data_IF_217403800036
#
_entry.id   IF_217403800036
#
_cell.length_a   1.000
_cell.length_b   1.000
_cell.length_c   1.000
_cell.angle_alpha   90.00
_cell.angle_beta   90.00
_cell.angle_gamma   90.00
#
_symmetry.space_group_name_H-M   'P 1'
#
loop_
_entity.id
_entity.type
_entity.pdbx_description
1 polymer ?
#
# COMPACT_ATOMS: atom_id res chain seq x y z
N UNK A 1 11.06 8.90 7.48
CA UNK A 1 10.03 8.90 6.84
C UNK A 1 9.26 7.38 7.57
N UNK A 2 8.51 7.46 8.41
CA UNK A 2 7.69 6.32 8.77
C UNK A 2 7.27 5.63 7.54
N UNK A 3 7.64 4.14 7.65
CA UNK A 3 7.24 3.22 6.58
C UNK A 3 6.35 2.25 6.75
N UNK A 4 5.08 2.04 6.27
CA UNK A 4 4.11 0.98 7.09
C UNK A 4 4.39 -0.27 6.43
N UNK A 5 3.66 -1.55 7.21
CA UNK A 5 3.97 -2.88 6.63
C UNK A 5 2.98 -3.44 5.28
N UNK A 6 3.46 -3.95 4.68
CA UNK A 6 2.31 -4.97 4.17
C UNK A 6 0.91 -5.22 4.97
N UNK A 7 1.56 -5.56 5.99
CA UNK A 7 -0.15 -6.50 6.70
C UNK A 7 -0.43 -5.11 6.91
N UNK A 8 -0.13 -4.05 7.77
CA UNK A 8 -0.95 -2.82 8.61
C UNK A 8 -1.67 -2.45 6.94
N UNK A 9 -1.03 -2.26 5.51
CA UNK A 9 -1.74 -1.60 4.55
C UNK A 9 -2.47 -2.29 3.74
N UNK A 10 -3.00 -3.60 4.65
CA UNK A 10 -3.62 -4.73 3.43
C UNK A 10 -4.95 -4.63 4.62
N UNK A 11 -4.66 -4.56 5.97
CA UNK A 11 -5.68 -3.90 7.00
C UNK A 11 -6.79 -2.79 6.89
N UNK A 12 -5.47 -2.18 6.82
CA UNK A 12 -5.98 -0.27 6.17
C UNK A 12 -6.92 0.09 5.04
N UNK A 13 -6.60 -0.97 3.62
CA UNK A 13 -7.18 -0.68 2.93
C UNK A 13 -8.08 -2.25 2.77
N UNK A 14 -8.62 -2.93 3.42
CA UNK A 14 -9.27 -4.11 3.59
C UNK A 14 -9.05 -4.58 2.24
N UNK A 15 -7.75 -4.73 2.05
CA UNK A 15 -7.63 -5.97 1.03
C UNK A 15 -7.15 -7.31 1.14
N UNK A 16 -7.52 -7.62 0.31
CA UNK A 16 -6.36 -9.21 0.39
C UNK A 16 -5.33 -9.27 0.76
N UNK A 17 -4.50 -9.57 1.97
CA UNK A 17 -2.93 -9.63 1.96
C UNK A 17 -2.13 -10.39 0.98
N UNK A 18 -2.65 -11.55 0.02
CA UNK A 18 -2.46 -12.25 -0.84
C UNK A 18 -2.21 -11.62 -2.36
N UNK A 19 -3.45 -10.71 -2.50
CA UNK A 19 -3.57 -9.96 -3.57
C UNK A 19 -2.62 -8.50 -3.74
N UNK A 20 -2.29 -8.32 -2.29
CA UNK A 20 -1.07 -6.86 -1.97
C UNK A 20 -0.27 -7.54 -2.33
N UNK A 21 0.16 -9.01 -2.01
CA UNK A 21 1.69 -9.58 -2.03
C UNK A 21 1.95 -9.90 -3.59
N UNK A 22 1.53 -10.35 -4.37
CA UNK A 22 1.37 -10.37 -5.40
C UNK A 22 1.21 -9.12 -6.31
N UNK A 23 0.60 -8.38 -5.77
CA UNK A 23 1.30 -6.98 -6.53
C UNK A 23 2.08 -6.36 -5.95
N UNK A 24 2.56 -6.57 -4.98
CA UNK A 24 4.30 -5.98 -4.54
C UNK A 24 5.25 -6.91 -4.76
N UNK A 25 4.99 -8.28 -5.67
CA UNK A 25 5.94 -8.95 -5.85
C UNK A 25 6.18 -8.82 -7.45
N UNK A 26 4.91 -8.09 -8.14
CA UNK A 26 5.37 -8.38 -10.01
C UNK A 26 5.40 -6.89 -10.13
N UNK A 27 5.05 -6.00 -9.21
CA UNK A 27 4.83 -4.90 -10.15
C UNK A 27 5.78 -3.59 -8.98
N UNK A 28 6.23 -2.45 -9.70
CA UNK A 28 7.16 -1.69 -9.08
C UNK A 28 5.56 -0.69 -8.76
N UNK A 29 5.88 -0.04 -7.22
CA UNK A 29 5.01 0.17 -6.84
C UNK A 29 6.07 2.23 -6.03
N UNK A 30 5.89 3.59 -6.53
CA UNK A 30 6.27 4.52 -6.46
C UNK A 30 6.34 4.46 -4.44
N UNK A 31 7.69 4.67 -3.70
CA UNK A 31 6.74 4.79 -2.61
C UNK A 31 6.57 3.57 -1.43
N UNK A 32 7.03 2.21 -2.23
CA UNK A 32 7.28 0.78 -1.68
C UNK A 32 8.96 0.95 -2.53
N UNK A 33 9.38 0.75 -0.97
CA UNK A 33 11.35 0.40 -0.69
C UNK A 33 11.30 -1.31 0.25
N UNK A 34 12.16 -2.06 -0.83
CA UNK A 34 12.42 -3.56 -0.38
C UNK A 34 14.39 -3.27 -0.59
N UNK A 35 14.40 -3.61 0.90
CA UNK A 35 16.03 -3.19 1.30
C UNK A 35 16.51 -4.00 0.86
N UNK A 36 16.56 -5.28 1.02
CA UNK A 36 16.99 -6.79 0.82
C UNK A 36 15.89 -7.77 0.83
N UNK A 37 16.30 -9.06 0.35
CA UNK A 37 15.73 -10.11 0.64
C UNK A 37 15.62 -10.74 1.89
N UNK A 38 14.37 -11.17 2.14
CA UNK A 38 14.12 -11.53 3.84
C UNK A 38 13.79 -10.31 4.75
N UNK A 39 14.14 -8.89 3.98
CA UNK A 39 13.26 -7.51 4.62
C UNK A 39 11.90 -7.58 4.35
N UNK A 40 11.50 -7.24 5.42
CA UNK A 40 10.03 -6.93 5.38
C UNK A 40 9.59 -5.40 4.19
N UNK A 41 9.07 -5.33 3.59
CA UNK A 41 8.68 -4.19 2.55
C UNK A 41 8.09 -3.24 3.40
N UNK A 42 8.62 -1.83 2.97
CA UNK A 42 8.53 -0.95 3.90
C UNK A 42 7.42 0.61 2.80
N UNK A 43 6.81 0.67 2.96
CA UNK A 43 5.32 1.11 2.09
C UNK A 43 5.19 2.99 2.71
N UNK A 44 5.90 4.16 1.87
CA UNK A 44 5.34 5.37 2.19
C UNK A 44 4.29 5.54 2.25
N UNK A 45 3.53 6.87 2.96
CA UNK A 45 2.00 7.35 2.78
C UNK A 45 1.61 7.64 1.49
N UNK A 46 2.57 7.41 0.50
CA UNK A 46 1.99 7.46 -1.48
C UNK A 46 1.68 6.31 -1.81
N UNK A 47 2.79 5.56 -1.15
CA UNK A 47 2.10 4.05 -2.17
C UNK A 47 1.18 3.95 -1.41
N UNK A 48 0.49 3.80 -0.20
CA UNK A 48 -0.80 3.73 0.10
C UNK A 48 -2.12 4.26 -0.67
N UNK A 49 -1.60 5.65 -1.03
CA UNK A 49 -2.53 6.20 -1.99
C UNK A 49 -2.48 5.35 -3.40
N UNK A 50 -1.76 5.32 -4.08
CA UNK A 50 -1.24 4.64 -5.25
C UNK A 50 -2.17 2.99 -5.21
N UNK A 51 -2.15 2.38 -4.20
CA UNK A 51 -2.09 0.76 -3.68
C UNK A 51 -3.80 0.91 -3.54
N UNK A 52 -4.27 2.37 -3.02
CA UNK A 52 -5.48 1.94 -2.56
C UNK A 52 -6.79 2.74 -3.93
N UNK A 53 -5.99 3.34 -4.80
CA UNK A 53 -6.50 3.60 -6.41
C UNK A 53 -6.57 2.02 -7.29
N UNK A 54 -5.43 1.62 -7.35
CA UNK A 54 -5.26 0.50 -8.21
C UNK A 54 -6.24 -0.74 -7.51
N UNK A 55 -6.42 -0.73 -5.99
CA UNK A 55 -7.58 -1.70 -5.68
C UNK A 55 -8.81 -1.31 -6.00
N UNK A 56 -9.31 0.04 -6.00
CA UNK A 56 -10.55 0.40 -6.54
C UNK A 56 -10.86 0.19 -8.07
N UNK A 57 -9.83 0.55 -8.86
CA UNK A 57 -9.88 0.38 -10.65
C UNK A 57 -9.90 -0.83 -10.35
N UNK A 58 -9.31 -1.94 -9.91
CA UNK A 58 -9.40 -3.34 -10.24
C UNK A 58 -10.63 -4.49 -9.59
N UNK A 59 -11.41 -3.79 -8.24
CA UNK A 59 -12.70 -4.04 -7.71
C UNK A 59 -13.86 -3.88 -8.26
N UNK A 60 -13.47 -2.29 -8.77
CA UNK A 60 -15.10 -1.66 -8.94
C UNK A 60 -14.99 -1.75 -10.46
N UNK A 61 -13.93 -0.97 -11.12
CA UNK A 61 -14.33 -0.96 -12.34
C UNK A 61 -13.74 -2.33 -13.51
N UNK A 62 -12.96 -3.08 -12.67
CA UNK A 62 -12.61 -4.53 -13.59
C UNK A 62 -10.86 -3.86 -14.12
N UNK A 63 -10.20 -3.31 -14.20
CA UNK A 63 -9.51 -2.83 -14.87
C UNK A 63 -8.58 -3.95 -14.56
N UNK A 64 -7.53 -4.45 -15.19
CA UNK A 64 -6.11 -5.11 -15.19
C UNK A 64 -5.54 -4.45 -14.33
N UNK A 65 -4.81 -5.28 -13.09
CA UNK A 65 -3.84 -4.75 -12.15
C UNK A 65 -3.11 -3.58 -12.76
N UNK A 66 -2.72 -4.32 -14.33
CA UNK A 66 -0.73 -3.63 -14.80
C UNK A 66 -1.46 -2.46 -15.10
N UNK A 67 -2.86 -2.35 -15.87
CA UNK A 67 -3.58 -1.20 -16.34
C UNK A 67 -3.76 0.35 -15.27
N UNK A 68 -4.43 -0.97 -14.54
CA UNK A 68 -4.64 0.24 -13.03
C UNK A 68 -3.17 1.05 -12.23
N UNK A 69 -2.74 0.29 -12.25
CA UNK A 69 -1.44 0.42 -11.85
C UNK A 69 -0.62 1.35 -12.52
N UNK A 70 -0.66 2.01 -14.04
CA UNK A 70 -0.19 3.19 -14.66
C UNK A 70 -1.48 4.30 -14.77
N UNK A 71 -2.54 4.13 -14.58
CA UNK A 71 -3.58 5.21 -14.08
C UNK A 71 -3.07 5.86 -12.74
N UNK A 72 -3.02 4.99 -11.96
CA UNK A 72 -3.07 5.52 -11.20
C UNK A 72 -1.46 5.73 -10.54
N UNK A 73 -0.53 5.84 -11.19
CA UNK A 73 1.23 6.52 -11.34
C UNK A 73 0.78 7.90 -11.58
N UNK A 74 -0.17 7.83 -12.91
CA UNK A 74 -0.54 9.31 -13.59
C UNK A 74 -1.31 9.89 -12.91
N UNK A 75 -2.25 9.72 -11.97
CA UNK A 75 -3.29 9.88 -11.24
C UNK A 75 -2.41 10.81 -9.70
N UNK A 76 -1.25 10.08 -9.71
CA UNK A 76 -0.70 10.73 -8.48
C UNK A 76 0.78 11.26 -8.58
N UNK A 77 1.30 11.19 -10.38
CA UNK A 77 2.43 11.90 -10.74
C UNK A 77 2.62 12.95 -10.01
N UNK A 78 1.77 14.10 -9.91
CA UNK A 78 1.55 15.38 -9.17
C UNK A 78 1.35 15.68 -7.60
N UNK A 79 2.23 16.54 -6.99
CA UNK A 79 1.53 16.18 -5.45
C UNK A 79 0.38 17.42 -5.49
N UNK A 80 -0.18 16.86 -4.52
CA UNK A 80 -1.96 18.08 -4.44
C UNK A 80 -1.90 18.15 -3.25
N UNK A 81 -2.98 19.10 -2.63
CA UNK A 81 -2.68 19.25 -1.26
C UNK A 81 -3.98 20.33 -1.16
N UNK A 82 -4.85 20.55 -2.06
CA UNK A 82 -6.08 20.97 -1.94
C UNK A 82 -6.86 20.50 -1.52
N UNK A 83 -8.44 21.05 -0.91
CA UNK A 83 -9.78 20.54 -0.51
C UNK A 83 -10.07 19.99 -1.92
N UNK A 84 -10.03 20.92 -2.47
CA UNK A 84 -10.57 20.32 -4.13
C UNK A 84 -9.42 19.33 -5.28
N UNK A 85 -8.62 18.73 -5.00
CA UNK A 85 -7.54 18.15 -5.43
C UNK A 85 -8.05 17.10 -6.25
N UNK A 86 -8.29 17.44 -7.17
CA UNK A 86 -8.90 16.53 -8.50
C UNK A 86 -8.00 15.89 -9.78
N UNK A 87 -7.58 14.89 -9.84
CA UNK A 87 -6.75 14.38 -10.71
C UNK A 87 -7.35 13.66 -12.05
N UNK A 88 -7.08 13.92 -13.13
CA UNK A 88 -7.77 13.32 -13.80
C UNK A 88 -6.78 12.79 -15.44
N UNK A 89 -7.07 11.59 -16.14
CA UNK A 89 -6.29 10.94 -17.11
C UNK A 89 -7.36 10.62 -18.00
N UNK A 90 -7.01 11.36 -19.40
CA UNK A 90 -7.96 10.59 -20.37
C UNK A 90 -7.28 9.46 -21.29
N UNK A 91 -8.04 8.58 -21.97
CA UNK A 91 -7.76 7.35 -22.56
C UNK A 91 -8.99 7.50 -23.63
N UNK A 92 -8.51 8.01 -25.04
CA UNK A 92 -9.02 9.11 -26.30
C UNK A 92 -10.14 9.37 -25.31
N UNK A 93 -11.52 8.89 -25.91
CA UNK A 93 -12.53 10.03 -25.47
C UNK A 93 -12.87 9.38 -24.07
N UNK A 94 -12.18 8.85 -23.00
CA UNK A 94 -13.33 9.02 -21.91
C UNK A 94 -12.41 9.33 -20.98
N UNK A 95 -13.26 9.84 -19.57
CA UNK A 95 -12.04 10.67 -18.64
C UNK A 95 -12.53 10.38 -17.60
N UNK A 96 -10.86 9.35 -16.43
CA UNK A 96 -11.15 9.39 -15.36
C UNK A 96 -10.55 10.25 -14.13
N UNK A 97 -11.76 10.92 -13.59
CA UNK A 97 -11.44 11.64 -12.49
C UNK A 97 -11.20 11.26 -11.09
N UNK A 98 -10.64 11.37 -10.69
CA UNK A 98 -10.20 11.26 -8.57
C UNK A 98 -10.03 12.29 -7.72
N UNK A 99 -10.83 12.06 -6.85
CA UNK A 99 -10.73 13.10 -5.85
C UNK A 99 -10.00 12.56 -4.84
N UNK A 100 -8.21 12.87 -5.07
CA UNK A 100 -6.90 12.86 -4.76
C UNK A 100 -7.49 12.93 -3.06
N UNK A 101 -8.23 14.41 -2.60
CA UNK A 101 -8.35 14.46 -1.57
C UNK A 101 -9.37 13.75 0.05
N UNK A 102 -10.22 13.05 -1.46
CA UNK A 102 -11.17 12.19 -0.29
C UNK A 102 -10.09 10.92 -0.45
N UNK A 103 -9.45 10.40 -1.26
CA UNK A 103 -8.76 9.00 -1.14
C UNK A 103 -7.88 9.32 0.00
N UNK A 104 -7.23 10.56 0.32
CA UNK A 104 -5.81 10.49 1.24
C UNK A 104 -7.01 10.64 2.80
N UNK A 105 -8.01 11.32 2.76
CA UNK A 105 -8.89 11.20 4.09
C UNK A 105 -9.31 10.11 4.50
N UNK A 106 -9.75 9.03 3.16
CA UNK A 106 -10.45 7.45 3.28
C UNK A 106 -8.79 6.73 4.12
N UNK A 107 -7.73 6.85 2.89
CA UNK A 107 -6.71 5.86 3.57
C UNK A 107 -5.87 6.72 4.96
N UNK A 108 -5.66 7.48 5.46
CA UNK A 108 -5.35 8.01 6.51
C UNK A 108 -5.87 8.01 7.83
N UNK A 109 -7.73 8.06 7.55
CA UNK A 109 -8.87 7.15 8.44
C UNK A 109 -8.15 5.70 9.14
N UNK A 110 -8.52 5.14 7.92
CA UNK A 110 -8.66 3.63 7.64
C UNK A 110 -7.12 3.30 8.27
N UNK A 111 -5.95 4.04 7.86
CA UNK A 111 -4.81 3.55 8.35
C UNK A 111 -4.54 3.84 9.88
N UNK A 112 -5.32 4.62 10.84
CA UNK A 112 -5.27 5.51 11.92
C UNK A 112 -5.49 4.13 12.61
N UNK A 113 -6.94 3.96 12.28
CA UNK A 113 -8.06 2.76 12.48
C UNK A 113 -7.23 0.92 13.07
N UNK A 114 -6.38 1.10 11.44
CA UNK A 114 -5.71 -0.08 11.24
C UNK A 114 -4.36 -0.01 12.49
N UNK A 115 -3.72 0.76 12.99
CA UNK A 115 -2.64 1.15 13.59
C UNK A 115 -2.88 0.70 15.35
N UNK A 116 -4.27 1.30 15.41
CA UNK A 116 -4.81 0.76 16.72
C UNK A 116 -5.54 -0.45 16.63
N UNK A 117 -5.49 -1.42 15.85
CA UNK A 117 -5.86 -2.52 15.72
C UNK A 117 -4.86 -3.51 15.90
N UNK A 118 -3.81 -3.11 15.00
CA UNK A 118 -2.76 -4.07 14.87
C UNK A 118 -1.87 -4.52 16.11
N UNK A 119 -1.88 -6.05 16.41
CA UNK A 119 -1.08 -5.93 17.69
C UNK A 119 0.55 -5.97 17.72
N UNK A 120 0.71 -5.38 18.67
CA UNK A 120 1.97 -5.35 18.60
C UNK A 120 3.17 -6.53 18.43
N UNK A 121 3.96 -6.14 17.24
CA UNK A 121 4.96 -7.15 16.93
C UNK A 121 5.81 -7.89 17.95
N UNK A 122 5.60 -8.80 18.55
CA UNK A 122 6.24 -9.41 19.83
C UNK A 122 7.49 -9.83 19.07
N UNK A 123 8.65 -9.31 19.45
CA UNK A 123 10.00 -9.61 19.19
C UNK A 123 10.39 -11.09 19.84
N UNK A 124 9.72 -11.84 18.89
CA UNK A 124 10.71 -13.23 19.59
C UNK A 124 12.13 -13.08 19.37
N UNK A 125 12.55 -13.35 20.79
CA UNK A 125 14.08 -13.63 21.04
C UNK A 125 14.08 -15.23 20.41
N UNK A 126 15.49 -15.52 19.67
CA UNK A 126 15.59 -16.72 19.41
C UNK A 126 16.14 -17.74 20.62
N UNK A 127 15.83 -18.75 20.66
CA UNK A 127 16.15 -19.77 21.64
C UNK A 127 17.39 -19.78 21.60
N UNK A 128 18.42 -19.28 22.89
CA UNK A 128 19.68 -19.70 22.72
C UNK A 128 20.04 -21.25 22.77
N UNK A 129 21.04 -21.58 21.97
CA UNK A 129 21.26 -22.87 21.78
C UNK A 129 22.83 -22.86 22.77
N UNK A 130 22.33 -23.71 24.06
CA UNK A 130 23.96 -24.02 25.16
C UNK A 130 22.55 -23.92 26.23
N UNK A 131 22.92 -25.31 26.90
CA UNK A 131 24.16 -26.73 26.82
C UNK A 131 23.20 -28.07 27.51
N UNK A 132 24.22 -28.79 26.60
CA UNK A 132 24.10 -30.05 26.88
C UNK A 132 25.71 -29.82 27.07
N UNK A 133 25.51 -30.67 28.20
CA UNK A 133 26.67 -31.43 29.34
C UNK A 133 26.60 -32.46 29.98
N UNK A 134 26.27 -33.77 29.41
CA UNK A 134 26.71 -34.78 30.16
C UNK A 134 27.64 -35.64 29.60
N UNK A 135 28.85 -35.53 30.82
CA UNK A 135 29.77 -36.43 30.83
C UNK A 135 30.87 -35.88 31.63
#
# INVERSE_FOLDING_TARGET
>A
MRGYSAATTALALNADPKWLDNLLSQNRVDGVTQSKQGVPRRLAPNALHIISTVHQLNRDLQVPVVAALGFAHELWRRPGGSPTDMAEIRIGEIALRLSRAEVRARVEGALAEALEMAPRTRRGRPPGKGARAGE
#
